data_IF_332852859631
#
_entry.id   IF_332852859631
#
_cell.length_a   1.000
_cell.length_b   1.000
_cell.length_c   1.000
_cell.angle_alpha   90.00
_cell.angle_beta   90.00
_cell.angle_gamma   90.00
#
_symmetry.space_group_name_H-M   'P 1'
#
loop_
_entity.id
_entity.type
_entity.pdbx_description
1 polymer ?
#
# COMPACT_ATOMS: atom_id res chain seq x y z
N UNK A 1 -6.28 4.81 -14.26
CA UNK A 1 -6.19 6.22 -13.61
C UNK A 1 -7.27 7.36 -13.58
N UNK A 2 -6.63 8.52 -14.49
CA UNK A 2 -7.13 9.60 -14.24
C UNK A 2 -8.64 9.76 -14.31
N UNK A 3 -9.17 9.01 -15.19
CA UNK A 3 -10.88 8.91 -15.22
C UNK A 3 -11.78 8.45 -13.50
N UNK A 4 -10.39 7.87 -12.68
CA UNK A 4 -11.44 7.78 -11.74
C UNK A 4 -11.28 8.60 -10.36
N UNK A 5 -10.84 10.06 -11.08
CA UNK A 5 -10.34 11.01 -10.11
C UNK A 5 -11.51 11.59 -10.11
N UNK A 6 -12.45 12.10 -8.76
CA UNK A 6 -13.30 12.91 -8.54
C UNK A 6 -12.81 14.52 -8.91
N UNK A 7 -14.03 15.14 -9.49
CA UNK A 7 -13.38 16.78 -9.37
C UNK A 7 -12.60 17.07 -8.14
N UNK A 8 -11.59 17.65 -8.43
CA UNK A 8 -11.06 18.69 -7.47
C UNK A 8 -9.64 17.46 -7.18
N UNK A 9 -9.75 16.38 -7.51
CA UNK A 9 -8.79 14.98 -7.32
C UNK A 9 -7.85 15.43 -7.84
N UNK A 10 -6.49 14.86 -7.39
CA UNK A 10 -5.03 14.62 -8.21
C UNK A 10 -4.62 13.32 -8.03
N UNK A 11 -3.83 13.63 -9.38
CA UNK A 11 -2.97 12.30 -9.46
C UNK A 11 -1.95 12.89 -9.76
N UNK A 12 -0.95 12.16 -9.23
CA UNK A 12 0.50 12.18 -9.60
C UNK A 12 1.07 10.94 -10.99
N UNK A 13 1.28 11.17 -11.87
CA UNK A 13 2.12 10.47 -12.94
C UNK A 13 3.78 10.48 -12.96
N UNK A 14 4.39 9.03 -12.63
CA UNK A 14 5.77 9.10 -12.58
C UNK A 14 6.30 8.25 -13.19
N UNK A 15 7.62 8.81 -13.28
CA UNK A 15 8.19 6.98 -13.90
C UNK A 15 9.74 6.95 -13.78
N UNK A 16 10.45 5.93 -13.70
CA UNK A 16 12.12 5.69 -14.06
C UNK A 16 12.84 5.77 -14.52
N UNK A 17 11.94 6.27 -15.98
CA UNK A 17 12.48 6.37 -17.20
C UNK A 17 12.47 8.43 -17.03
N UNK A 18 13.69 8.45 -18.20
CA UNK A 18 13.90 9.97 -18.99
C UNK A 18 13.88 9.66 -20.22
N UNK A 19 13.18 8.96 -20.97
CA UNK A 19 12.45 9.28 -22.28
C UNK A 19 11.48 10.09 -22.23
N UNK A 20 11.68 11.05 -23.20
CA UNK A 20 10.17 12.53 -23.41
C UNK A 20 9.02 11.30 -23.90
N UNK A 21 9.32 10.90 -24.60
CA UNK A 21 8.06 9.87 -25.11
C UNK A 21 7.01 9.07 -24.08
N UNK A 22 7.86 8.57 -22.94
CA UNK A 22 7.13 7.52 -21.57
C UNK A 22 7.15 8.96 -20.30
N UNK A 23 7.46 9.97 -20.74
CA UNK A 23 7.22 11.54 -19.74
C UNK A 23 6.15 12.37 -20.49
N UNK A 24 6.55 13.40 -21.22
CA UNK A 24 5.69 14.71 -21.09
C UNK A 24 4.76 14.34 -22.32
N UNK A 25 5.12 13.54 -23.26
CA UNK A 25 4.24 13.00 -24.77
C UNK A 25 3.37 12.33 -23.86
N UNK A 26 3.44 11.29 -22.62
CA UNK A 26 2.08 10.79 -21.97
C UNK A 26 1.26 12.08 -21.34
N UNK A 27 1.97 12.99 -20.56
CA UNK A 27 1.04 13.94 -20.48
C UNK A 27 0.60 14.85 -21.12
N UNK A 28 1.07 15.26 -22.16
CA UNK A 28 0.57 15.98 -23.18
C UNK A 28 -0.87 15.40 -23.99
N UNK A 29 -0.65 13.91 -24.17
CA UNK A 29 -1.38 13.15 -24.95
C UNK A 29 -2.75 12.73 -23.93
N UNK A 30 -2.66 12.94 -22.50
CA UNK A 30 -3.59 13.07 -21.40
C UNK A 30 -4.68 14.21 -21.67
N UNK A 31 -3.66 15.13 -21.86
CA UNK A 31 -4.11 16.74 -21.29
C UNK A 31 -5.32 16.41 -22.40
N UNK A 32 -4.48 16.39 -23.59
CA UNK A 32 -5.33 16.86 -24.74
C UNK A 32 -6.60 15.73 -24.91
N UNK A 33 -6.27 14.63 -24.69
CA UNK A 33 -7.69 13.39 -24.23
C UNK A 33 -8.48 13.97 -23.35
N UNK A 34 -8.02 14.51 -22.60
CA UNK A 34 -9.16 15.12 -21.68
C UNK A 34 -9.72 16.66 -21.96
N UNK A 35 -9.75 17.42 -23.25
CA UNK A 35 -10.15 17.65 -23.93
C UNK A 35 -10.85 19.13 -22.41
N UNK A 36 -9.63 19.45 -21.92
CA UNK A 36 -9.69 20.56 -20.63
C UNK A 36 -10.12 20.25 -19.44
N UNK A 37 -10.57 18.88 -19.31
CA UNK A 37 -11.32 18.50 -17.97
C UNK A 37 -10.41 17.75 -16.65
N UNK A 38 -8.79 17.79 -17.52
CA UNK A 38 -7.82 17.77 -16.46
C UNK A 38 -6.80 18.85 -16.74
N UNK A 39 -5.91 19.25 -15.88
CA UNK A 39 -5.12 20.35 -15.74
C UNK A 39 -3.76 20.17 -15.12
N UNK A 40 -2.52 20.53 -15.72
CA UNK A 40 -1.20 20.24 -14.86
C UNK A 40 -1.25 21.26 -14.10
N UNK A 41 -0.51 20.56 -12.46
CA UNK A 41 -0.46 21.71 -11.45
C UNK A 41 0.83 22.32 -11.41
N UNK A 42 0.82 23.23 -11.17
CA UNK A 42 2.41 23.89 -10.80
C UNK A 42 2.21 23.47 -9.39
N UNK A 43 3.37 22.78 -8.79
CA UNK A 43 4.23 22.14 -7.73
C UNK A 43 5.43 23.19 -7.30
N UNK A 44 5.93 24.03 -7.93
CA UNK A 44 7.67 23.78 -7.29
C UNK A 44 7.34 24.25 -5.86
N UNK A 45 6.69 25.13 -5.28
CA UNK A 45 6.90 26.00 -3.92
C UNK A 45 6.71 24.25 -2.85
N UNK A 46 6.33 23.32 -2.97
CA UNK A 46 6.19 21.70 -2.24
C UNK A 46 7.27 21.75 -1.72
N UNK A 47 8.08 21.37 -2.82
CA UNK A 47 9.73 20.69 -2.19
C UNK A 47 10.98 21.51 -2.85
N UNK A 48 11.33 22.49 -2.29
CA UNK A 48 11.96 23.59 -2.70
C UNK A 48 13.92 23.45 -2.59
N UNK A 49 13.67 21.99 -1.88
CA UNK A 49 15.03 21.49 -1.69
C UNK A 49 15.41 20.25 -2.30
N UNK A 50 14.25 19.92 -3.30
CA UNK A 50 14.73 19.07 -4.56
C UNK A 50 15.18 19.37 -5.59
N UNK A 51 16.17 18.65 -5.99
CA UNK A 51 17.20 18.88 -6.84
C UNK A 51 16.60 18.73 -8.63
N UNK A 52 16.07 19.23 -9.23
CA UNK A 52 15.51 19.18 -10.28
C UNK A 52 15.35 19.76 -11.46
N UNK A 53 15.24 19.76 -12.78
CA UNK A 53 14.80 20.42 -13.75
C UNK A 53 13.44 20.67 -14.33
N UNK A 54 12.41 21.68 -14.84
CA UNK A 54 11.07 21.56 -15.40
C UNK A 54 11.69 20.40 -16.73
N UNK A 55 10.17 19.96 -17.05
CA UNK A 55 9.87 19.14 -18.44
C UNK A 55 10.15 19.60 -19.32
N UNK A 56 10.11 19.04 -20.57
CA UNK A 56 10.60 19.41 -21.62
C UNK A 56 9.53 20.10 -22.71
N UNK A 57 9.42 20.93 -23.30
CA UNK A 57 8.83 21.66 -24.46
C UNK A 57 8.84 20.62 -25.77
N UNK A 58 10.32 20.48 -25.49
CA UNK A 58 10.66 19.85 -27.38
C UNK A 58 11.22 18.54 -27.34
N UNK A 59 11.53 17.76 -28.10
CA UNK A 59 12.15 16.22 -27.96
C UNK A 59 12.56 15.60 -29.47
N UNK A 60 13.01 15.41 -29.12
CA UNK A 60 13.28 14.28 -30.41
C UNK A 60 12.46 12.99 -30.15
N UNK A 61 12.12 12.46 -31.30
CA UNK A 61 11.57 10.74 -31.17
C UNK A 61 12.80 10.10 -32.06
N UNK A 62 13.06 8.69 -31.65
CA UNK A 62 14.08 8.07 -31.93
C UNK A 62 13.47 6.59 -32.31
N UNK A 63 13.33 5.81 -33.19
CA UNK A 63 13.31 4.45 -33.37
C UNK A 63 14.72 3.51 -33.15
N UNK A 64 14.36 2.76 -31.74
CA UNK A 64 15.54 2.27 -31.92
C UNK A 64 15.58 0.94 -32.69
N UNK A 65 16.91 0.32 -32.46
CA UNK A 65 17.36 -0.60 -33.53
C UNK A 65 16.48 -1.98 -33.44
N UNK A 66 15.69 -2.47 -32.61
CA UNK A 66 14.62 -3.03 -33.02
C UNK A 66 13.53 -3.04 -33.70
N UNK A 67 13.36 -1.97 -34.80
CA UNK A 67 12.15 -1.25 -35.96
C UNK A 67 13.32 -0.82 -36.91
N UNK A 68 14.81 -0.55 -36.52
CA UNK A 68 15.31 0.33 -37.64
C UNK A 68 17.00 -0.25 -37.35
N UNK A 69 17.35 -0.51 -38.83
CA UNK A 69 18.96 -0.79 -38.69
C UNK A 69 20.03 -0.30 -37.77
N UNK A 70 19.72 1.05 -37.42
CA UNK A 70 20.32 1.75 -36.38
C UNK A 70 19.47 2.65 -35.83
N UNK A 71 19.63 3.18 -34.49
CA UNK A 71 18.92 3.80 -33.75
C UNK A 71 18.70 5.45 -34.89
N UNK A 72 17.51 5.77 -35.52
CA UNK A 72 16.96 7.20 -35.77
C UNK A 72 16.17 8.08 -35.65
N UNK A 73 17.11 8.85 -35.69
CA UNK A 73 15.84 10.28 -35.44
C UNK A 73 14.65 10.56 -36.41
N UNK A 74 13.23 10.72 -35.95
CA UNK A 74 11.65 10.68 -36.90
C UNK A 74 11.72 12.05 -36.98
N UNK A 75 11.83 12.65 -37.84
CA UNK A 75 11.26 14.26 -37.74
C UNK A 75 9.78 14.62 -37.90
N UNK A 76 9.14 13.84 -37.98
CA UNK A 76 7.40 13.25 -38.18
C UNK A 76 6.48 11.90 -38.02
N UNK A 77 5.23 11.80 -37.47
CA UNK A 77 4.61 11.32 -37.61
C UNK A 77 4.48 10.76 -38.82
N UNK A 78 4.31 11.58 -40.05
CA UNK A 78 4.31 10.82 -41.67
C UNK A 78 5.70 9.92 -41.66
N UNK A 79 6.84 10.73 -41.27
CA UNK A 79 7.91 9.82 -41.76
C UNK A 79 8.10 8.41 -41.22
N UNK A 80 7.12 8.50 -39.63
CA UNK A 80 7.05 7.32 -38.79
C UNK A 80 6.20 5.82 -39.84
N UNK A 81 4.82 6.54 -40.12
CA UNK A 81 3.91 5.80 -41.05
C UNK A 81 4.99 5.62 -42.46
N UNK A 82 6.00 6.21 -43.31
CA UNK A 82 5.94 5.80 -44.36
C UNK A 82 7.22 4.51 -44.28
N UNK A 83 7.84 4.71 -43.11
CA UNK A 83 8.84 3.72 -42.42
C UNK A 83 8.09 2.54 -41.77
N UNK A 84 6.64 2.35 -42.10
CA UNK A 84 5.91 1.11 -41.36
C UNK A 84 6.26 0.95 -39.96
N UNK A 85 6.54 2.33 -39.03
CA UNK A 85 6.68 2.10 -37.42
C UNK A 85 5.62 2.39 -36.92
N UNK A 86 4.62 1.61 -35.76
CA UNK A 86 3.71 1.92 -35.09
C UNK A 86 4.22 3.06 -34.08
N UNK A 87 4.16 4.39 -34.05
CA UNK A 87 4.68 5.10 -33.38
C UNK A 87 3.18 5.84 -33.42
N UNK A 88 2.96 6.61 -32.43
CA UNK A 88 1.57 7.23 -32.53
C UNK A 88 1.81 8.48 -32.20
N UNK A 89 1.25 9.40 -33.42
CA UNK A 89 1.40 10.87 -33.59
C UNK A 89 1.87 11.68 -31.91
N UNK A 90 0.96 11.18 -30.52
CA UNK A 90 1.39 11.90 -29.22
C UNK A 90 2.72 11.37 -29.14
N UNK A 91 3.60 10.95 -29.87
CA UNK A 91 5.08 10.50 -29.38
C UNK A 91 6.07 12.27 -29.54
N UNK A 92 5.75 12.71 -30.41
CA UNK A 92 6.00 13.85 -30.70
C UNK A 92 5.51 14.97 -29.83
N UNK A 93 6.47 16.28 -30.06
CA UNK A 93 6.10 17.82 -29.21
C UNK A 93 4.51 17.83 -29.68
N UNK A 94 3.72 18.55 -28.76
CA UNK A 94 2.31 18.33 -29.24
C UNK A 94 2.13 19.98 -29.44
N UNK A 95 1.95 19.60 -31.00
CA UNK A 95 1.59 21.23 -31.71
C UNK A 95 0.16 21.13 -32.44
N UNK A 96 -0.11 22.57 -33.09
CA UNK A 96 -1.72 23.17 -33.51
C UNK A 96 -2.56 23.37 -32.12
N UNK A 97 -3.62 23.91 -32.79
CA UNK A 97 -4.35 24.97 -32.09
C UNK A 97 -5.09 24.51 -31.05
N UNK A 98 -5.06 22.42 -30.74
CA UNK A 98 -5.77 22.30 -29.91
C UNK A 98 -4.98 22.23 -28.69
N UNK A 99 -3.90 22.09 -28.97
CA UNK A 99 -2.50 21.70 -27.66
C UNK A 99 -2.78 22.99 -26.96
N UNK A 100 -2.46 24.48 -28.54
CA UNK A 100 -2.10 25.72 -27.55
C UNK A 100 -3.34 26.00 -26.83
N UNK A 101 -4.53 25.64 -27.23
CA UNK A 101 -5.73 26.18 -26.31
C UNK A 101 -5.52 25.73 -24.86
N UNK A 102 -4.82 24.66 -24.52
CA UNK A 102 -4.42 23.97 -22.98
C UNK A 102 -3.20 24.31 -22.81
N UNK A 103 -2.27 25.14 -23.65
CA UNK A 103 -1.04 25.62 -23.14
C UNK A 103 -0.30 24.84 -23.23
N UNK A 104 -0.08 23.81 -24.26
CA UNK A 104 1.18 23.00 -24.54
C UNK A 104 1.73 23.64 -25.67
N UNK A 105 3.01 23.09 -25.34
CA UNK A 105 3.67 22.45 -24.61
C UNK A 105 4.38 22.98 -23.60
N UNK A 106 4.01 24.54 -23.32
CA UNK A 106 4.21 25.45 -22.12
C UNK A 106 4.57 25.00 -21.18
N UNK A 107 2.77 24.42 -20.74
CA UNK A 107 2.58 24.18 -19.31
C UNK A 107 3.70 22.82 -19.16
N UNK A 108 4.48 21.83 -19.80
CA UNK A 108 4.94 20.80 -19.52
C UNK A 108 5.77 21.11 -18.72
N UNK A 109 6.42 22.11 -18.83
CA UNK A 109 7.38 22.93 -17.40
C UNK A 109 7.36 22.42 -16.28
N UNK A 110 6.32 22.60 -15.77
CA UNK A 110 5.55 21.87 -14.79
C UNK A 110 5.75 20.62 -14.24
N UNK A 111 6.06 19.98 -14.99
CA UNK A 111 6.87 18.72 -14.96
C UNK A 111 7.84 18.53 -14.38
N UNK A 112 8.32 17.46 -13.86
CA UNK A 112 9.87 17.24 -12.94
C UNK A 112 10.34 16.35 -13.50
N UNK A 113 11.54 17.08 -13.54
CA UNK A 113 12.79 15.95 -14.10
C UNK A 113 14.07 15.76 -13.18
N UNK A 114 13.96 14.65 -12.99
CA UNK A 114 15.07 14.24 -11.10
C UNK A 114 16.02 13.39 -11.99
N UNK A 115 17.14 13.82 -12.20
CA UNK A 115 18.15 13.67 -13.28
C UNK A 115 19.72 12.96 -11.98
N UNK A 116 20.10 11.65 -12.42
CA UNK A 116 20.78 11.42 -11.47
C UNK A 116 22.24 12.13 -11.13
N UNK A 117 23.11 12.57 -12.29
CA UNK A 117 23.47 13.99 -11.57
C UNK A 117 23.66 14.84 -10.85
N UNK A 118 22.41 15.14 -10.43
CA UNK A 118 21.70 16.64 -9.53
C UNK A 118 21.40 16.25 -7.98
N UNK A 119 21.63 15.32 -7.74
CA UNK A 119 21.50 14.42 -6.09
C UNK A 119 22.23 13.03 -6.22
N UNK A 120 23.04 12.37 -6.98
CA UNK A 120 23.58 11.26 -6.84
C UNK A 120 22.02 9.92 -6.72
N UNK A 121 21.25 10.21 -7.11
CA UNK A 121 20.45 9.27 -7.27
C UNK A 121 20.30 8.40 -8.05
N UNK A 122 18.91 7.87 -9.01
CA UNK A 122 18.48 7.32 -9.78
C UNK A 122 17.18 8.23 -10.61
N UNK A 123 17.39 7.92 -12.31
CA UNK A 123 16.62 9.22 -13.06
C UNK A 123 14.87 8.79 -12.41
N UNK A 124 14.69 9.68 -12.55
CA UNK A 124 13.04 9.86 -12.02
C UNK A 124 12.29 11.64 -12.92
N UNK A 125 10.71 10.91 -13.11
CA UNK A 125 9.98 12.22 -13.80
C UNK A 125 8.80 11.78 -13.00
N UNK A 126 7.91 13.30 -12.86
CA UNK A 126 6.97 13.37 -11.69
C UNK A 126 6.33 14.15 -12.38
N UNK A 127 4.78 14.03 -12.54
CA UNK A 127 3.71 15.09 -12.69
C UNK A 127 2.51 15.30 -12.00
N UNK A 128 1.67 16.38 -11.82
CA UNK A 128 0.92 16.76 -10.62
C UNK A 128 -0.07 16.75 -11.47
N UNK A 129 -1.52 16.03 -12.07
CA UNK A 129 -2.70 16.39 -12.64
C UNK A 129 -3.72 16.56 -11.57
N UNK A 130 -4.56 17.49 -11.59
CA UNK A 130 -5.66 17.87 -10.77
C UNK A 130 -7.33 17.92 -12.48
N UNK A 131 -8.03 17.06 -11.91
CA UNK A 131 -9.21 16.97 -12.35
C UNK A 131 -10.45 18.24 -12.29
N UNK A 132 -10.39 18.91 -13.09
CA UNK A 132 -11.03 20.24 -13.29
C UNK A 132 -12.72 19.76 -13.23
N UNK A 133 -13.80 20.91 -12.94
CA UNK A 133 -15.01 20.48 -13.53
C UNK A 133 -15.08 20.73 -15.17
N UNK A 134 -15.66 19.75 -15.84
CA UNK A 134 -16.14 19.50 -16.84
C UNK A 134 -16.38 18.09 -17.07
N UNK A 135 -17.26 17.13 -18.21
CA UNK A 135 -17.36 16.05 -18.68
C UNK A 135 -16.02 15.18 -19.30
N UNK A 136 -15.29 14.19 -19.14
CA UNK A 136 -14.13 13.76 -19.89
C UNK A 136 -15.35 13.00 -20.46
N UNK A 137 -14.26 13.12 -21.79
CA UNK A 137 -15.40 12.36 -23.48
C UNK A 137 -15.45 11.22 -23.19
N UNK A 138 -16.40 10.77 -23.98
CA UNK A 138 -16.67 9.50 -23.98
C UNK A 138 -16.14 8.39 -24.67
N UNK A 139 -14.97 8.92 -25.19
CA UNK A 139 -13.70 7.89 -25.33
C UNK A 139 -12.40 7.99 -24.41
N UNK A 140 -12.43 8.95 -23.89
CA UNK A 140 -11.46 9.18 -22.60
C UNK A 140 -11.11 7.92 -21.66
N UNK A 141 -11.91 6.77 -21.66
CA UNK A 141 -11.37 5.14 -21.41
C UNK A 141 -11.43 4.19 -22.26
N UNK A 142 -10.03 4.03 -22.90
CA UNK A 142 -9.82 3.21 -24.12
C UNK A 142 -10.91 1.71 -23.74
N UNK A 143 -11.56 1.52 -24.78
CA UNK A 143 -12.07 -0.13 -25.06
C UNK A 143 -11.31 -1.04 -24.63
N UNK A 144 -12.28 -1.95 -23.95
CA UNK A 144 -11.36 -3.28 -23.55
C UNK A 144 -10.43 -3.61 -24.40
N UNK A 145 -10.61 -3.73 -25.78
CA UNK A 145 -10.40 -4.40 -26.89
C UNK A 145 -9.01 -3.47 -27.19
N UNK A 146 -8.64 -2.77 -27.04
CA UNK A 146 -7.51 -1.08 -26.88
C UNK A 146 -6.68 -1.11 -25.40
N UNK A 147 -6.80 -1.62 -24.52
CA UNK A 147 -6.27 -2.12 -23.02
C UNK A 147 -6.22 -3.59 -23.04
N UNK A 148 -6.32 -4.77 -23.83
CA UNK A 148 -5.61 -5.92 -24.00
C UNK A 148 -4.45 -6.04 -25.25
N UNK A 149 -4.93 -4.96 -26.05
CA UNK A 149 -3.85 -4.70 -27.04
C UNK A 149 -2.47 -4.16 -26.84
N UNK A 150 -3.04 -3.08 -25.45
CA UNK A 150 -1.77 -2.39 -25.55
C UNK A 150 -0.65 -3.24 -24.35
N UNK A 151 -1.46 -4.41 -23.55
CA UNK A 151 -0.97 -5.18 -22.51
C UNK A 151 -0.17 -5.99 -23.42
N UNK A 152 -0.31 -6.50 -24.24
CA UNK A 152 0.12 -7.63 -25.29
C UNK A 152 1.28 -7.00 -25.89
N UNK A 153 1.08 -5.44 -26.38
CA UNK A 153 2.45 -4.83 -26.78
C UNK A 153 3.87 -4.50 -25.77
N UNK A 154 3.11 -4.87 -24.30
CA UNK A 154 4.23 -4.13 -23.11
C UNK A 154 4.54 -5.64 -22.97
N UNK A 155 4.44 -6.78 -23.11
CA UNK A 155 4.59 -7.83 -22.96
C UNK A 155 6.15 -8.35 -23.89
N UNK A 156 7.30 -8.63 -23.08
CA UNK A 156 8.58 -8.65 -23.93
C UNK A 156 7.91 -10.10 -24.69
N UNK A 157 8.14 -9.72 -26.53
CA UNK A 157 8.15 -10.90 -26.89
C UNK A 157 9.65 -12.05 -27.05
N UNK A 158 9.23 -12.74 -25.89
CA UNK A 158 10.56 -13.39 -26.15
C UNK A 158 10.50 -14.63 -27.00
N UNK A 159 10.74 -14.69 -28.30
CA UNK A 159 10.94 -15.65 -29.39
C UNK A 159 11.89 -15.57 -29.72
N UNK A 160 12.82 -16.52 -28.95
CA UNK A 160 14.04 -17.43 -30.31
C UNK A 160 14.97 -18.31 -28.84
N UNK A 161 14.96 -19.65 -29.68
CA UNK A 161 15.54 -20.54 -28.25
C UNK A 161 17.08 -20.57 -28.80
N UNK A 162 17.75 -20.61 -27.93
CA UNK A 162 19.56 -20.67 -27.93
C UNK A 162 20.28 -20.99 -26.31
N UNK A 163 20.80 -21.84 -26.29
CA UNK A 163 21.85 -22.02 -25.33
C UNK A 163 21.56 -21.52 -23.80
N UNK A 164 21.33 -23.21 -23.46
CA UNK A 164 22.03 -23.34 -21.62
C UNK A 164 22.62 -22.59 -21.29
N UNK A 165 22.74 -21.33 -20.48
CA UNK A 165 23.83 -21.30 -19.35
C UNK A 165 23.08 -21.15 -18.07
N UNK A 166 23.77 -22.40 -17.31
CA UNK A 166 23.01 -22.74 -15.80
C UNK A 166 23.51 -21.10 -14.92
N UNK A 167 22.71 -20.64 -14.48
CA UNK A 167 22.87 -19.68 -13.38
C UNK A 167 23.24 -20.20 -12.37
N UNK A 168 24.61 -20.17 -11.47
CA UNK A 168 24.24 -20.71 -10.56
C UNK A 168 23.15 -20.77 -9.32
N UNK A 169 23.09 -22.28 -8.47
CA UNK A 169 22.18 -22.47 -7.60
C UNK A 169 22.49 -21.80 -6.18
N UNK A 170 23.64 -21.06 -5.94
CA UNK A 170 23.51 -20.15 -4.71
C UNK A 170 22.64 -19.05 -4.56
N UNK A 171 21.70 -18.08 -5.25
CA UNK A 171 21.49 -17.14 -5.84
C UNK A 171 20.27 -17.40 -5.48
N UNK A 172 19.55 -17.70 -5.23
CA UNK A 172 18.20 -18.70 -5.30
C UNK A 172 18.06 -18.50 -3.62
N UNK A 173 17.17 -17.50 -2.49
CA UNK A 173 16.62 -17.69 -1.55
C UNK A 173 15.43 -18.39 -1.37
N UNK A 174 15.68 -19.63 -1.23
CA UNK A 174 14.76 -20.87 -0.94
C UNK A 174 13.72 -20.69 -0.07
N UNK A 175 13.08 -19.79 0.48
CA UNK A 175 12.31 -19.36 1.13
C UNK A 175 10.93 -19.87 0.16
N UNK A 176 10.56 -20.73 0.34
CA UNK A 176 9.09 -20.78 -0.13
C UNK A 176 7.97 -19.65 0.43
N UNK A 177 7.82 -18.68 -1.14
CA UNK A 177 7.02 -17.52 -0.73
C UNK A 177 5.42 -18.44 -0.26
N UNK A 178 4.72 -17.60 0.89
CA UNK A 178 3.45 -18.54 1.57
C UNK A 178 2.64 -18.44 0.51
N UNK A 179 2.09 -19.41 0.70
CA UNK A 179 0.92 -19.87 -0.80
C UNK A 179 0.20 -18.90 -0.85
N UNK A 180 -0.06 -18.18 -2.18
CA UNK A 180 -0.32 -17.41 -2.70
C UNK A 180 -1.44 -16.93 -2.34
N UNK A 181 -1.98 -15.90 -1.39
CA UNK A 181 -2.98 -15.71 -0.68
C UNK A 181 -3.94 -15.55 -2.19
N UNK A 182 -5.71 -16.33 -2.29
CA UNK A 182 -5.77 -15.85 -3.62
C UNK A 182 -6.98 -15.02 -3.59
N UNK A 183 -7.08 -14.11 -4.47
CA UNK A 183 -8.21 -13.15 -4.64
C UNK A 183 -9.60 -13.74 -4.03
N UNK A 184 -10.33 -12.61 -3.44
CA UNK A 184 -11.61 -13.17 -2.67
C UNK A 184 -12.03 -11.36 -2.87
N UNK A 185 -13.74 -11.54 -2.56
CA UNK A 185 -14.16 -10.94 -2.16
C UNK A 185 -14.85 -10.36 -0.41
N UNK A 186 -14.85 -9.34 -0.20
CA UNK A 186 -14.90 -9.04 1.53
C UNK A 186 -16.33 -8.57 1.51
N UNK A 187 -16.81 -9.04 2.89
CA UNK A 187 -18.20 -8.61 2.96
C UNK A 187 -18.46 -8.33 4.64
N UNK A 188 -19.31 -7.29 4.71
CA UNK A 188 -19.54 -6.68 6.20
C UNK A 188 -19.59 -7.57 6.94
N UNK A 189 -18.89 -7.71 8.12
CA UNK A 189 -19.09 -8.42 9.54
C UNK A 189 -20.34 -8.71 9.95
N UNK A 190 -21.36 -7.61 9.63
CA UNK A 190 -22.59 -7.04 10.11
C UNK A 190 -23.85 -7.93 8.57
N UNK A 191 -22.81 -8.61 7.91
CA UNK A 191 -23.94 -8.84 6.93
C UNK A 191 -24.68 -10.44 7.21
N UNK A 192 -23.84 -11.34 8.35
CA UNK A 192 -24.24 -12.25 9.21
C UNK A 192 -24.57 -12.34 10.40
N UNK A 193 -26.01 -12.96 10.72
CA UNK A 193 -26.00 -12.64 12.45
C UNK A 193 -25.18 -13.49 13.18
N UNK A 194 -24.25 -14.19 12.75
CA UNK A 194 -23.21 -14.94 13.05
C UNK A 194 -21.80 -14.22 13.99
N UNK A 195 -21.72 -13.61 13.04
CA UNK A 195 -20.64 -12.53 12.69
C UNK A 195 -20.43 -11.31 13.25
N UNK A 196 -22.24 -10.84 13.09
CA UNK A 196 -22.32 -9.75 13.88
C UNK A 196 -22.40 -9.93 15.18
N UNK A 197 -23.05 -10.97 15.85
CA UNK A 197 -22.74 -11.05 17.12
C UNK A 197 -21.58 -11.20 17.57
N UNK A 198 -20.03 -11.71 17.26
CA UNK A 198 -18.86 -11.52 17.20
C UNK A 198 -18.34 -10.63 17.55
N UNK A 199 -18.88 -9.51 16.55
CA UNK A 199 -18.36 -7.93 16.74
C UNK A 199 -18.73 -7.32 17.95
N UNK A 200 -19.88 -7.26 18.05
CA UNK A 200 -20.38 -6.88 18.97
C UNK A 200 -19.87 -7.52 20.90
N UNK A 201 -19.86 -8.89 20.48
CA UNK A 201 -18.83 -9.30 21.92
C UNK A 201 -17.61 -8.55 22.11
N UNK A 202 -16.70 -8.54 20.77
CA UNK A 202 -15.62 -7.90 20.55
C UNK A 202 -15.41 -6.63 21.15
N UNK A 203 -16.63 -5.82 20.88
CA UNK A 203 -16.53 -4.22 20.91
C UNK A 203 -17.23 -4.18 22.51
N UNK A 204 -17.23 -5.00 23.14
CA UNK A 204 -17.85 -4.51 24.53
C UNK A 204 -16.63 -5.50 25.30
N UNK A 205 -15.78 -6.60 24.79
CA UNK A 205 -14.57 -7.42 25.69
C UNK A 205 -13.41 -6.46 25.71
N UNK A 206 -13.18 -5.56 24.43
CA UNK A 206 -12.05 -4.64 23.81
C UNK A 206 -12.37 -3.53 24.45
N UNK A 207 -13.84 -3.04 24.67
CA UNK A 207 -14.16 -1.82 24.84
C UNK A 207 -14.08 -0.51 23.44
N UNK A 208 -14.27 -1.34 22.04
CA UNK A 208 -14.03 -0.63 21.07
C UNK A 208 -15.42 0.84 20.70
N UNK A 209 -15.68 1.34 21.46
CA UNK A 209 -16.84 2.06 21.57
C UNK A 209 -16.63 3.28 20.23
N UNK A 210 -15.16 3.65 20.26
CA UNK A 210 -14.69 4.60 18.86
C UNK A 210 -14.64 3.83 17.35
N UNK A 211 -14.55 2.77 17.51
CA UNK A 211 -14.66 2.10 16.11
C UNK A 211 -16.13 1.63 15.60
N UNK A 212 -16.32 2.03 14.71
CA UNK A 212 -17.91 1.74 13.89
C UNK A 212 -17.91 0.67 13.50
N UNK A 213 -18.69 -0.35 13.81
CA UNK A 213 -18.96 -1.54 13.47
C UNK A 213 -18.78 -2.05 11.84
N UNK A 214 -19.33 -0.82 11.36
CA UNK A 214 -19.31 -1.02 9.88
C UNK A 214 -18.31 -1.42 9.43
N UNK A 215 -17.70 -0.90 10.05
CA UNK A 215 -15.63 -1.00 9.63
C UNK A 215 -15.03 -2.51 9.59
N UNK A 216 -15.51 -3.28 10.31
CA UNK A 216 -15.66 -5.23 10.08
C UNK A 216 -15.63 -5.34 9.05
N UNK A 217 -15.10 -6.22 8.46
CA UNK A 217 -15.32 -7.39 7.40
C UNK A 217 -14.29 -8.57 7.57
N UNK A 218 -14.89 -9.34 6.70
CA UNK A 218 -14.83 -10.58 6.75
C UNK A 218 -14.59 -11.28 5.35
N UNK A 219 -13.65 -12.03 4.84
CA UNK A 219 -13.49 -12.67 3.46
C UNK A 219 -14.81 -13.69 3.57
N UNK A 220 -15.08 -13.73 1.69
CA UNK A 220 -16.18 -14.68 1.69
C UNK A 220 -15.85 -15.95 1.18
N UNK A 221 -14.35 -16.34 0.72
CA UNK A 221 -13.69 -17.33 0.44
C UNK A 221 -13.87 -18.22 1.98
N UNK A 222 -13.47 -17.85 2.82
CA UNK A 222 -13.26 -18.01 3.83
C UNK A 222 -14.40 -18.63 4.76
N UNK A 223 -14.06 -19.11 6.18
CA UNK A 223 -14.88 -20.07 6.88
C UNK A 223 -15.33 -18.62 8.11
N UNK A 224 -14.96 -17.49 7.89
CA UNK A 224 -15.44 -15.72 8.71
C UNK A 224 -14.81 -15.87 9.89
N UNK A 225 -13.76 -16.85 9.77
CA UNK A 225 -12.80 -16.98 11.40
C UNK A 225 -11.90 -15.75 11.54
N UNK A 226 -11.20 -15.11 10.16
CA UNK A 226 -10.59 -13.51 10.57
C UNK A 226 -11.37 -12.60 10.11
N UNK A 227 -11.15 -11.56 11.24
CA UNK A 227 -12.15 -10.59 10.99
C UNK A 227 -11.03 -9.08 10.48
N UNK A 228 -11.28 -8.27 9.85
CA UNK A 228 -10.59 -6.92 9.07
C UNK A 228 -11.44 -5.58 9.65
N UNK A 229 -9.98 -4.98 10.00
CA UNK A 229 -10.83 -3.55 10.03
C UNK A 229 -10.26 -2.21 8.66
N UNK A 230 -11.27 -2.19 7.98
CA UNK A 230 -11.06 -1.19 6.99
C UNK A 230 -11.53 0.24 7.29
N UNK A 231 -11.03 0.50 6.41
CA UNK A 231 -11.11 2.51 6.49
C UNK A 231 -12.56 2.64 5.83
N UNK A 232 -13.33 3.95 6.62
CA UNK A 232 -14.23 4.28 5.83
C UNK A 232 -14.24 4.27 4.73
N UNK A 233 -13.31 5.11 3.65
CA UNK A 233 -13.31 5.06 1.76
C UNK A 233 -13.04 3.53 1.93
N UNK A 234 -12.20 2.71 2.29
CA UNK A 234 -12.34 1.27 1.25
C UNK A 234 -14.16 0.53 2.27
N UNK A 235 -14.61 0.86 2.68
CA UNK A 235 -15.46 0.31 2.95
C UNK A 235 -16.64 0.94 2.13
N UNK A 236 -16.37 1.68 1.80
CA UNK A 236 -17.56 2.87 0.94
C UNK A 236 -17.37 1.38 -0.34
N UNK A 237 -16.24 1.61 -0.66
CA UNK A 237 -15.42 0.50 -2.41
C UNK A 237 -15.65 -0.52 -2.18
N UNK A 238 -15.73 -1.40 -0.91
CA UNK A 238 -16.03 -2.65 -0.64
C UNK A 238 -17.63 -3.08 -1.49
N UNK A 239 -18.46 -1.73 -0.52
CA UNK A 239 -19.98 -2.21 -0.26
C UNK A 239 -20.80 -1.33 -1.66
N UNK A 240 -20.09 -0.68 -2.18
CA UNK A 240 -20.48 -0.27 -3.52
C UNK A 240 -19.90 -1.01 -5.11
N UNK A 241 -18.73 -1.63 -4.95
CA UNK A 241 -18.61 -2.06 -6.22
C UNK A 241 -19.08 -3.55 -5.70
N UNK A 242 -19.73 -4.09 -7.06
CA UNK A 242 -19.98 -5.44 -7.43
C UNK A 242 -18.93 -5.81 -7.77
N UNK A 243 -18.24 -7.20 -6.86
CA UNK A 243 -17.34 -7.91 -7.59
C UNK A 243 -15.77 -7.17 -7.96
N UNK A 244 -15.24 -6.46 -6.96
CA UNK A 244 -14.43 -6.24 -6.97
C UNK A 244 -12.95 -7.36 -5.53
N UNK A 245 -12.21 -8.20 -6.53
CA UNK A 245 -11.64 -8.98 -6.27
C UNK A 245 -10.41 -8.37 -5.21
N UNK A 246 -9.66 -8.61 -3.92
CA UNK A 246 -8.38 -8.36 -3.41
C UNK A 246 -8.17 -9.35 -2.57
N UNK A 247 -6.30 -9.49 -2.52
CA UNK A 247 -6.15 -10.11 -1.94
C UNK A 247 -5.82 -10.06 0.20
N UNK A 248 -6.01 -8.52 -0.06
CA UNK A 248 -6.23 -8.41 1.49
C UNK A 248 -7.13 -7.13 1.27
N UNK A 249 -8.04 -6.36 2.03
CA UNK A 249 -8.51 -5.31 2.32
C UNK A 249 -9.02 -5.46 3.82
N UNK A 250 -8.16 -4.21 3.86
CA UNK A 250 -7.85 -3.37 5.43
C UNK A 250 -6.73 -4.12 6.19
N UNK A 251 -6.66 -4.47 7.80
CA UNK A 251 -5.74 -4.99 8.16
C UNK A 251 -6.55 -5.87 9.18
N UNK A 252 -5.79 -7.16 9.39
CA UNK A 252 -6.49 -8.16 10.25
C UNK A 252 -6.10 -8.06 11.46
N UNK A 253 -7.14 -7.51 12.03
CA UNK A 253 -7.71 -7.27 13.88
C UNK A 253 -8.00 -8.23 14.87
N UNK A 254 -8.98 -9.73 14.11
CA UNK A 254 -9.23 -10.88 14.81
C UNK A 254 -9.38 -11.93 14.41
N UNK A 255 -8.90 -12.86 15.06
CA UNK A 255 -9.31 -14.24 14.94
C UNK A 255 -10.08 -15.07 16.00
N UNK A 256 -10.86 -16.24 15.40
CA UNK A 256 -12.05 -16.90 16.23
C UNK A 256 -10.43 -17.50 16.86
N UNK A 257 -10.99 -17.65 18.41
CA UNK A 257 -10.19 -17.98 19.18
C UNK A 257 -10.67 -19.31 19.60
N UNK A 258 -10.26 -20.46 19.23
CA UNK A 258 -9.87 -21.64 19.17
C UNK A 258 -9.29 -22.74 20.48
N UNK A 259 -8.55 -21.69 21.62
CA UNK A 259 -7.34 -22.01 22.40
C UNK A 259 -8.07 -21.52 23.96
N UNK A 260 -8.68 -20.66 24.56
CA UNK A 260 -9.34 -20.37 25.50
C UNK A 260 -10.86 -20.70 25.03
N UNK A 261 -11.54 -21.44 25.45
CA UNK A 261 -12.79 -21.94 25.78
C UNK A 261 -13.57 -21.28 26.98
N UNK A 262 -12.34 -20.66 28.10
CA UNK A 262 -12.72 -20.33 28.92
C UNK A 262 -12.42 -18.68 28.64
N UNK A 263 -12.10 -18.00 27.58
CA UNK A 263 -12.52 -16.38 27.49
C UNK A 263 -13.99 -16.00 27.34
N UNK A 264 -14.23 -15.16 27.85
CA UNK A 264 -15.83 -14.26 27.37
C UNK A 264 -15.70 -13.51 25.94
N UNK A 265 -14.77 -13.61 25.58
CA UNK A 265 -14.91 -13.25 23.78
C UNK A 265 -13.99 -14.44 22.78
N UNK A 266 -14.96 -14.87 22.18
CA UNK A 266 -14.56 -15.95 21.00
C UNK A 266 -13.23 -14.94 19.82
N UNK A 267 -13.76 -13.80 19.55
CA UNK A 267 -12.24 -13.14 18.98
C UNK A 267 -11.22 -12.87 19.76
N UNK A 268 -10.29 -13.37 19.09
CA UNK A 268 -8.81 -12.90 19.83
C UNK A 268 -8.09 -11.91 19.16
N UNK A 269 -7.09 -10.79 19.89
CA UNK A 269 -6.44 -10.03 18.75
C UNK A 269 -5.32 -10.43 17.64
N UNK A 270 -5.07 -10.43 16.90
CA UNK A 270 -4.56 -10.61 15.55
C UNK A 270 -3.52 -9.56 15.98
N UNK A 271 -1.88 -10.08 15.83
CA UNK A 271 -0.36 -9.47 15.91
C UNK A 271 -0.88 -8.29 15.10
N UNK A 272 -0.58 -8.16 13.87
CA UNK A 272 -1.02 -7.69 13.04
C UNK A 272 -1.93 -5.64 12.74
N UNK A 273 -2.99 -6.51 13.40
CA UNK A 273 -4.26 -5.59 13.96
C UNK A 273 -3.88 -4.86 15.40
N UNK A 274 -2.43 -5.49 16.57
CA UNK A 274 -2.35 -4.96 17.43
C UNK A 274 -2.04 -3.21 17.56
N UNK A 275 -1.03 -2.80 16.79
CA UNK A 275 -0.74 -1.64 16.85
C UNK A 275 -2.02 -0.48 16.23
N UNK A 276 -2.69 -0.95 15.75
CA UNK A 276 -4.26 -0.19 15.37
C UNK A 276 -5.49 0.18 16.24
N UNK A 277 -5.27 -1.17 16.58
CA UNK A 277 -6.43 -1.38 18.11
C UNK A 277 -5.99 -0.60 19.18
N UNK A 278 -4.68 -0.98 19.20
CA UNK A 278 -4.03 -0.19 21.20
C UNK A 278 -4.99 1.02 21.28
N UNK A 279 -4.58 2.33 20.31
CA UNK A 279 -5.42 3.08 20.34
C UNK A 279 -6.10 3.90 21.01
N UNK A 280 -7.54 2.74 20.71
CA UNK A 280 -8.82 2.85 20.93
C UNK A 280 -9.62 1.73 21.40
N UNK A 281 -8.73 0.81 22.26
CA UNK A 281 -8.72 0.01 23.15
C UNK A 281 -8.93 0.78 24.73
N UNK A 282 -10.89 1.03 25.11
CA UNK A 282 -10.49 1.04 26.15
C UNK A 282 -10.97 0.12 27.43
N UNK A 283 -10.59 -0.99 27.46
CA UNK A 283 -9.90 -2.35 27.93
C UNK A 283 -9.38 -3.19 27.21
N UNK A 284 -8.64 -3.95 28.24
CA UNK A 284 -7.84 -4.66 28.07
C UNK A 284 -6.31 -4.31 26.59
N UNK A 285 -5.84 -3.39 26.88
CA UNK A 285 -4.98 -2.58 26.86
C UNK A 285 -3.99 -2.31 28.11
N UNK A 286 -2.61 -2.94 28.22
CA UNK A 286 -1.56 -2.89 29.53
C UNK A 286 -0.56 -2.33 28.59
N UNK A 287 0.10 -1.39 29.74
CA UNK A 287 1.65 -1.04 29.68
C UNK A 287 2.51 -1.49 30.33
N UNK A 288 3.68 -2.19 29.67
CA UNK A 288 4.98 -2.38 29.93
C UNK A 288 5.72 -1.72 29.93
N UNK A 289 6.72 -1.79 31.00
CA UNK A 289 7.94 -1.28 30.54
C UNK A 289 8.89 -2.38 29.70
N UNK A 290 9.87 -1.39 29.01
CA UNK A 290 10.99 -2.21 28.27
C UNK A 290 11.32 -3.16 28.78
N UNK A 291 11.45 -4.05 29.90
CA UNK A 291 12.18 -4.49 30.58
C UNK A 291 11.66 -6.17 30.84
N UNK A 292 10.17 -5.80 30.79
CA UNK A 292 8.89 -6.53 31.43
C UNK A 292 8.41 -6.83 29.94
N UNK A 293 8.70 -5.85 29.08
CA UNK A 293 8.42 -6.11 27.00
C UNK A 293 9.51 -7.42 26.74
N UNK A 294 10.71 -7.12 27.02
CA UNK A 294 12.06 -8.00 26.52
C UNK A 294 11.50 -9.20 27.33
N UNK A 295 11.23 -9.52 28.92
CA UNK A 295 10.58 -11.11 29.34
C UNK A 295 9.77 -11.54 28.39
N UNK A 296 8.96 -10.82 27.88
CA UNK A 296 7.71 -11.52 26.86
C UNK A 296 7.94 -11.79 26.07
N UNK A 297 8.75 -11.07 25.37
CA UNK A 297 9.44 -11.20 23.96
C UNK A 297 10.35 -12.70 23.84
N UNK A 298 11.29 -12.73 24.71
CA UNK A 298 12.14 -13.95 25.51
C UNK A 298 11.28 -15.20 25.67
N UNK A 299 9.95 -15.53 26.09
CA UNK A 299 9.58 -16.26 26.57
C UNK A 299 7.76 -16.69 25.82
N UNK A 300 7.35 -17.65 25.73
CA UNK A 300 6.27 -18.38 25.31
C UNK A 300 5.18 -18.04 26.15
N UNK A 301 5.55 -18.01 27.59
CA UNK A 301 4.75 -17.99 28.73
C UNK A 301 5.57 -17.56 30.27
N UNK A 302 4.95 -15.84 30.22
CA UNK A 302 5.23 -15.30 31.49
C UNK A 302 4.31 -15.48 32.67
N UNK A 303 4.66 -15.90 33.85
CA UNK A 303 3.55 -16.16 35.23
C UNK A 303 3.54 -14.68 35.78
N UNK A 304 2.50 -14.14 36.61
CA UNK A 304 2.65 -12.76 36.65
C UNK A 304 3.62 -12.59 38.11
N UNK A 305 3.85 -13.71 39.17
CA UNK A 305 4.53 -13.75 39.95
C UNK A 305 6.03 -13.59 39.67
N UNK A 306 6.18 -13.39 38.14
CA UNK A 306 7.90 -12.89 38.06
C UNK A 306 8.10 -11.36 37.10
N UNK A 307 6.66 -10.94 37.10
CA UNK A 307 6.49 -9.61 36.73
C UNK A 307 6.81 -8.80 38.22
N UNK A 308 7.49 -7.65 38.28
CA UNK A 308 7.33 -6.34 39.28
C UNK A 308 6.10 -5.91 40.08
N UNK A 309 6.11 -6.41 41.06
CA UNK A 309 4.29 -5.97 41.98
C UNK A 309 4.22 -4.82 41.51
N UNK A 310 4.74 -4.01 41.65
CA UNK A 310 4.70 -2.55 41.31
C UNK A 310 4.20 -2.34 39.94
N UNK A 311 4.34 -3.14 38.91
CA UNK A 311 4.47 -2.87 37.25
C UNK A 311 2.96 -2.70 36.95
N UNK A 312 2.41 -1.51 36.37
CA UNK A 312 1.54 -1.26 35.77
C UNK A 312 1.06 -2.38 35.02
N UNK A 313 2.08 -3.07 33.90
CA UNK A 313 1.63 -4.16 33.42
C UNK A 313 0.73 -5.57 34.31
N UNK A 314 1.41 -5.85 35.53
CA UNK A 314 0.89 -6.81 36.08
C UNK A 314 -0.71 -6.21 37.35
N UNK A 315 -0.68 -4.93 37.38
CA UNK A 315 -1.91 -4.30 37.84
C UNK A 315 -2.72 -4.27 37.30
N UNK A 316 -2.51 -4.01 35.72
CA UNK A 316 -3.52 -4.30 34.95
C UNK A 316 -4.01 -5.81 34.29
N UNK A 317 -3.04 -6.37 34.71
CA UNK A 317 -3.41 -8.20 34.15
C UNK A 317 -4.23 -8.41 35.25
N UNK A 318 -4.06 -8.39 36.77
CA UNK A 318 -4.18 -8.67 37.88
C UNK A 318 -5.53 -7.73 37.98
N UNK A 319 -6.19 -7.15 37.88
CA UNK A 319 -7.15 -6.35 37.76
C UNK A 319 -8.60 -6.83 36.56
N UNK A 320 -8.18 -7.50 35.80
CA UNK A 320 -9.02 -8.40 35.19
C UNK A 320 -9.75 -9.54 35.99
N UNK A 321 -11.23 -9.56 35.93
CA UNK A 321 -11.61 -10.84 35.80
C UNK A 321 -11.72 -11.83 35.11
N UNK A 322 -11.93 -11.37 33.86
CA UNK A 322 -11.89 -12.44 32.85
C UNK A 322 -10.84 -13.00 31.79
N UNK A 323 -10.12 -13.95 31.56
CA UNK A 323 -9.43 -14.81 30.45
C UNK A 323 -9.53 -14.40 29.36
N UNK A 324 -8.75 -14.50 28.32
CA UNK A 324 -8.44 -14.15 27.05
C UNK A 324 -7.75 -12.26 26.47
N UNK A 325 -7.61 -12.50 25.15
CA UNK A 325 -6.65 -11.66 24.75
C UNK A 325 -7.04 -10.24 25.04
N UNK A 326 -5.12 -9.51 24.82
CA UNK A 326 -5.05 -8.17 25.49
C UNK A 326 -4.27 -8.21 24.55
N UNK A 327 -3.56 -6.59 24.43
CA UNK A 327 -2.54 -5.89 23.81
C UNK A 327 -1.72 -5.53 25.20
N UNK A 328 -0.37 -5.60 25.10
CA UNK A 328 0.71 -5.37 25.74
C UNK A 328 1.57 -4.26 24.98
N UNK A 329 1.44 -3.05 25.45
CA UNK A 329 2.13 -1.65 24.62
C UNK A 329 3.58 -1.50 25.78
N UNK A 330 4.19 -1.22 24.93
CA UNK A 330 5.87 -0.93 25.68
C UNK A 330 6.49 0.64 24.95
N UNK A 331 6.09 2.11 25.53
CA UNK A 331 6.83 3.44 24.89
C UNK A 331 8.01 3.13 24.61
N UNK A 332 8.72 3.27 23.97
CA UNK A 332 10.07 3.91 23.33
C UNK A 332 10.70 5.57 23.63
N UNK A 333 11.81 5.89 23.47
CA UNK A 333 12.40 7.29 23.06
C UNK A 333 11.42 7.82 21.81
N UNK A 334 11.45 8.85 21.55
CA UNK A 334 10.79 9.45 20.45
C UNK A 334 9.43 9.23 20.11
N UNK A 335 8.62 8.88 21.30
CA UNK A 335 7.21 8.27 20.87
C UNK A 335 6.79 7.46 19.32
N UNK A 336 8.06 6.14 19.85
CA UNK A 336 7.59 4.96 19.11
C UNK A 336 7.22 4.02 19.98
N UNK A 337 6.46 3.28 19.78
CA UNK A 337 6.15 2.03 20.39
C UNK A 337 5.77 0.86 20.17
N UNK A 338 6.00 -0.41 20.97
CA UNK A 338 5.77 -1.55 20.24
C UNK A 338 4.79 -2.09 21.07
N UNK A 339 4.13 -2.84 19.96
CA UNK A 339 2.15 -3.28 20.36
C UNK A 339 2.79 -5.04 20.65
N UNK A 340 2.27 -5.93 21.42
CA UNK A 340 2.11 -7.31 21.06
C UNK A 340 1.01 -7.69 21.65
N UNK A 341 0.08 -8.66 20.84
CA UNK A 341 -0.77 -9.21 21.32
C UNK A 341 -0.88 -10.61 22.00
N UNK A 342 -1.20 -10.96 23.01
CA UNK A 342 -0.91 -11.25 23.76
C UNK A 342 -2.68 -12.35 24.62
N UNK A 343 -2.43 -13.01 25.41
CA UNK A 343 -3.34 -13.94 25.83
C UNK A 343 -3.49 -13.96 27.64
N UNK A 344 -4.46 -13.21 28.21
CA UNK A 344 -4.03 -13.32 29.63
C UNK A 344 -5.02 -14.50 30.43
N UNK A 345 -4.25 -15.37 31.02
CA UNK A 345 -4.53 -16.92 31.31
C UNK A 345 -4.91 -16.32 32.82
N UNK A 346 -5.22 -17.64 33.52
CA UNK A 346 -5.48 -17.33 34.83
C UNK A 346 -4.55 -16.10 35.71
N UNK A 347 -3.48 -16.92 35.53
CA UNK A 347 -2.07 -16.60 36.33
C UNK A 347 -0.79 -16.42 35.66
N UNK A 348 -1.18 -16.04 34.12
CA UNK A 348 0.30 -16.10 33.28
C UNK A 348 -0.48 -15.12 32.06
N UNK A 349 0.93 -14.83 31.22
CA UNK A 349 0.21 -14.29 29.65
C UNK A 349 1.01 -15.19 28.94
N UNK A 350 0.38 -15.11 27.91
CA UNK A 350 1.30 -15.95 26.76
C UNK A 350 1.41 -15.03 25.36
N UNK A 351 2.01 -14.35 24.88
CA UNK A 351 2.07 -14.14 23.28
C UNK A 351 1.67 -14.89 22.33
N UNK A 352 0.82 -14.30 20.59
CA UNK A 352 0.36 -14.57 20.23
C UNK A 352 1.40 -13.82 18.85
N UNK A 353 2.51 -14.16 18.85
CA UNK A 353 3.49 -13.74 17.83
C UNK A 353 4.49 -14.71 17.15
N UNK A 354 4.12 -14.29 15.88
CA UNK A 354 5.09 -15.73 15.10
C UNK A 354 6.60 -15.34 15.74
N UNK A 355 7.44 -16.68 15.45
CA UNK A 355 8.90 -16.84 15.38
C UNK A 355 9.42 -15.62 14.94
N UNK A 356 8.96 -15.27 13.78
CA UNK A 356 9.78 -14.02 12.86
C UNK A 356 9.41 -12.73 13.77
N UNK A 357 8.18 -12.50 13.76
CA UNK A 357 7.87 -11.30 13.93
C UNK A 357 8.30 -11.22 15.41
N UNK A 358 8.40 -11.97 16.24
CA UNK A 358 9.11 -11.82 17.94
C UNK A 358 10.69 -11.83 17.60
N UNK A 359 11.08 -12.26 16.74
CA UNK A 359 12.45 -11.79 16.51
C UNK A 359 12.95 -10.37 15.94
N UNK A 360 12.08 -9.59 15.83
CA UNK A 360 11.99 -8.68 15.09
C UNK A 360 11.85 -7.64 15.86
N UNK A 361 11.18 -8.09 17.09
CA UNK A 361 10.36 -6.62 18.07
C UNK A 361 11.25 -6.93 19.22
N UNK A 362 11.94 -8.09 19.21
CA UNK A 362 13.13 -8.17 20.37
C UNK A 362 14.54 -7.89 19.41
N UNK A 363 15.00 -7.47 18.28
CA UNK A 363 15.86 -7.05 18.16
C UNK A 363 15.82 -5.20 18.22
N UNK A 364 14.30 -4.95 17.87
CA UNK A 364 14.12 -3.25 17.97
C UNK A 364 14.51 -2.65 19.13
N UNK A 365 13.62 -3.87 20.27
CA UNK A 365 13.86 -3.41 21.64
C UNK A 365 15.02 -3.55 22.47
N UNK A 366 15.99 -4.97 22.03
CA UNK A 366 17.38 -4.78 22.62
C UNK A 366 17.71 -3.54 22.07
N UNK A 367 18.11 -3.10 20.98
CA UNK A 367 18.75 -1.99 20.26
C UNK A 367 18.42 -0.78 21.39
N UNK A 368 17.13 -0.92 21.30
CA UNK A 368 16.55 0.85 22.40
C UNK A 368 17.42 0.24 23.75
N UNK A 369 17.38 -0.63 24.09
CA UNK A 369 17.79 -0.52 25.93
C UNK A 369 19.17 -0.93 25.66
N UNK A 370 20.14 -1.26 24.88
CA UNK A 370 21.41 -0.36 24.37
C UNK A 370 21.39 1.22 24.81
N UNK A 371 20.60 1.99 23.24
CA UNK A 371 20.75 3.45 23.50
C UNK A 371 20.61 3.76 24.83
N UNK A 372 19.40 3.50 25.88
CA UNK A 372 19.10 3.85 26.89
C UNK A 372 20.21 3.71 28.17
N UNK A 373 21.04 2.59 27.93
CA UNK A 373 21.76 2.73 28.97
C UNK A 373 23.05 3.55 28.90
N UNK A 374 23.33 3.95 27.42
CA UNK A 374 24.39 4.54 27.47
C UNK A 374 24.08 6.46 27.52
#
# INVERSE_FOLDING_TARGET
GAAQLRVGGRMVYSTCALSPVENEAVVAALLQRAAGALQLVACEDLLPGLLRRPGLETWEVRAGARHCKSATSLQSPAEAKERGLKIPASAWPPAGEAAASLGLPGVLRHCWRLYPHLGDGGGFFVSLLERVPGPLPPDFVPGKEEEEAAVEAEAPGGGEEGADAELPEEAVCKEALPEAQREATFASALASERTAALIEEAREFYGLDLLPAGNFFVRTDGDGRNVYLVSDALRDVLCDSQGIKAMVAGVRVFDENRFLKSSACRLRLAQEGARWLAPVMLRRHCLADPDEMMLLLEGQKVIFSSLNTDSPLRACLEAMDAQGSVVVSCELAAGAEIHAAAERGAECLSLFVNQHELRELRECLAEFLVLRDR
#
